data_IF_642331295549
#
_entry.id   IF_642331295549
#
_cell.length_a   1.000
_cell.length_b   1.000
_cell.length_c   1.000
_cell.angle_alpha   90.00
_cell.angle_beta   90.00
_cell.angle_gamma   90.00
#
_symmetry.space_group_name_H-M   'P 1'
#
loop_
_entity.id
_entity.type
_entity.pdbx_description
1 polymer ?
#
# COMPACT_ATOMS: atom_id res chain seq x y z
N UNK A 1 -6.40 5.89 -25.02
CA UNK A 1 -6.96 5.69 -23.99
C UNK A 1 -7.69 4.30 -23.91
N UNK A 2 -7.22 3.86 -23.18
CA UNK A 2 -8.28 2.05 -22.96
C UNK A 2 -8.81 1.98 -21.35
N UNK A 3 -9.28 1.26 -21.16
CA UNK A 3 -10.33 0.85 -20.14
C UNK A 3 -10.17 -0.51 -19.53
N UNK A 4 -10.34 -0.96 -18.35
CA UNK A 4 -10.47 -2.56 -17.99
C UNK A 4 -10.60 -2.41 -17.07
N UNK A 5 -11.71 -4.13 -17.04
CA UNK A 5 -12.32 -4.23 -15.80
C UNK A 5 -11.30 -5.84 -15.27
N UNK A 6 -10.62 -4.99 -13.88
CA UNK A 6 -9.62 -6.01 -14.07
C UNK A 6 -10.04 -6.52 -12.34
N UNK A 7 -10.76 -8.08 -12.34
CA UNK A 7 -10.55 -9.08 -11.10
C UNK A 7 -9.74 -9.51 -10.67
N UNK A 8 -9.56 -9.62 -9.41
CA UNK A 8 -8.33 -10.19 -8.63
C UNK A 8 -8.89 -10.80 -7.20
N UNK A 9 -8.60 -11.75 -6.97
CA UNK A 9 -8.32 -12.55 -5.64
C UNK A 9 -6.94 -13.62 -5.96
N UNK A 10 -6.30 -13.22 -4.81
CA UNK A 10 -4.98 -13.93 -4.50
C UNK A 10 -4.87 -14.85 -3.56
N UNK A 11 -5.63 -14.39 -2.58
CA UNK A 11 -5.53 -14.69 -1.57
C UNK A 11 -6.81 -16.13 -1.06
N UNK A 12 -7.81 -16.19 -1.88
CA UNK A 12 -8.55 -17.41 -1.96
C UNK A 12 -8.86 -18.41 -3.47
N UNK A 13 -8.33 -17.60 -4.71
CA UNK A 13 -8.10 -17.91 -5.71
C UNK A 13 -9.11 -18.41 -6.52
N UNK A 14 -10.43 -17.90 -5.88
CA UNK A 14 -11.84 -18.24 -6.22
C UNK A 14 -12.08 -18.14 -7.94
N UNK A 15 -11.46 -17.78 -8.65
CA UNK A 15 -11.74 -17.02 -9.93
C UNK A 15 -11.70 -18.10 -10.82
N UNK A 16 -12.96 -18.67 -11.32
CA UNK A 16 -13.23 -19.89 -12.39
C UNK A 16 -14.22 -19.55 -13.53
N UNK A 17 -14.68 -20.69 -14.44
CA UNK A 17 -15.18 -20.31 -15.33
C UNK A 17 -16.32 -20.07 -15.45
N UNK A 18 -17.61 -20.12 -14.32
CA UNK A 18 -18.92 -19.95 -14.08
C UNK A 18 -18.81 -18.58 -13.65
N UNK A 19 -17.40 -17.71 -13.33
CA UNK A 19 -17.32 -15.93 -12.32
C UNK A 19 -17.22 -15.35 -13.85
N UNK A 20 -16.02 -15.93 -14.79
CA UNK A 20 -15.52 -15.52 -15.99
C UNK A 20 -16.84 -15.20 -17.53
N UNK A 21 -17.90 -16.94 -16.96
CA UNK A 21 -18.65 -16.46 -18.34
C UNK A 21 -19.98 -15.40 -17.69
N UNK A 22 -20.03 -15.53 -16.44
CA UNK A 22 -21.33 -14.47 -16.05
C UNK A 22 -21.09 -13.29 -16.35
N UNK A 23 -19.90 -13.17 -16.25
CA UNK A 23 -19.20 -11.35 -16.54
C UNK A 23 -19.75 -11.53 -17.95
N UNK A 24 -18.77 -12.24 -18.49
CA UNK A 24 -18.60 -12.13 -20.13
C UNK A 24 -19.76 -12.23 -20.60
N UNK A 25 -20.71 -13.04 -20.13
CA UNK A 25 -22.05 -12.92 -21.15
C UNK A 25 -23.31 -11.37 -20.57
N UNK A 26 -23.16 -11.18 -19.63
CA UNK A 26 -23.77 -10.02 -18.96
C UNK A 26 -22.98 -8.72 -19.62
N UNK A 27 -21.69 -8.08 -20.16
CA UNK A 27 -20.95 -7.33 -21.00
C UNK A 27 -21.38 -7.52 -22.15
N UNK A 28 -21.87 -8.57 -22.62
CA UNK A 28 -21.63 -8.91 -24.05
C UNK A 28 -23.41 -8.84 -24.32
N UNK A 29 -24.29 -9.12 -23.64
CA UNK A 29 -25.86 -8.88 -23.37
C UNK A 29 -26.10 -7.02 -23.05
N UNK A 30 -24.92 -5.97 -22.52
CA UNK A 30 -25.50 -5.21 -22.17
C UNK A 30 -24.57 -4.23 -23.39
N UNK A 31 -23.59 -4.48 -24.14
CA UNK A 31 -23.02 -3.97 -25.10
C UNK A 31 -23.30 -4.44 -26.43
N UNK A 32 -24.37 -5.31 -26.55
CA UNK A 32 -23.85 -6.33 -27.99
C UNK A 32 -22.44 -6.44 -28.54
N UNK A 33 -21.51 -6.66 -27.67
CA UNK A 33 -20.57 -6.80 -27.84
C UNK A 33 -19.51 -7.77 -27.14
N UNK A 34 -18.74 -9.16 -27.89
CA UNK A 34 -17.79 -10.00 -26.77
C UNK A 34 -16.81 -9.48 -26.62
N UNK A 35 -15.73 -8.67 -25.66
CA UNK A 35 -15.12 -8.32 -25.04
C UNK A 35 -13.70 -9.09 -25.12
N UNK A 36 -12.92 -8.88 -25.17
CA UNK A 36 -11.50 -9.30 -25.19
C UNK A 36 -11.29 -9.88 -23.67
N UNK A 37 -10.95 -10.82 -23.01
CA UNK A 37 -10.65 -11.40 -21.44
C UNK A 37 -9.51 -11.61 -21.88
N UNK A 38 -8.80 -11.22 -21.01
CA UNK A 38 -6.90 -11.41 -20.71
C UNK A 38 -7.05 -12.45 -19.50
N UNK A 39 -5.90 -12.88 -19.32
CA UNK A 39 -5.57 -14.00 -18.04
C UNK A 39 -4.20 -13.03 -17.74
N UNK A 40 -4.52 -12.62 -16.62
CA UNK A 40 -3.37 -11.80 -16.41
C UNK A 40 -2.29 -13.30 -15.26
N UNK A 41 -3.19 -14.38 -14.42
CA UNK A 41 -2.87 -15.16 -13.21
C UNK A 41 -4.05 -16.03 -13.61
N UNK A 42 -3.79 -17.11 -13.89
CA UNK A 42 -4.58 -18.38 -13.82
C UNK A 42 -5.25 -18.35 -12.16
N UNK A 43 -6.30 -18.47 -12.30
CA UNK A 43 -7.72 -18.49 -10.67
C UNK A 43 -7.63 -17.17 -10.23
N UNK A 44 -6.62 -16.24 -10.23
CA UNK A 44 -6.43 -15.01 -9.68
C UNK A 44 -6.55 -13.55 -9.88
N UNK A 45 -6.15 -13.40 -11.30
CA UNK A 45 -6.35 -12.71 -11.80
C UNK A 45 -6.52 -12.15 -13.46
N UNK A 46 -7.79 -11.74 -13.60
CA UNK A 46 -8.24 -11.37 -15.19
C UNK A 46 -8.56 -10.10 -15.22
N UNK A 47 -8.50 -9.92 -16.85
CA UNK A 47 -8.93 -8.29 -16.85
C UNK A 47 -9.89 -8.12 -18.70
N UNK A 48 -10.98 -7.73 -18.76
CA UNK A 48 -12.12 -7.27 -19.71
C UNK A 48 -11.16 -5.71 -20.32
N UNK A 49 -10.60 -6.34 -21.68
CA UNK A 49 -10.04 -4.41 -22.39
C UNK A 49 -10.98 -4.30 -22.91
N UNK A 50 -11.30 -2.89 -23.06
CA UNK A 50 -11.98 -1.74 -24.36
C UNK A 50 -11.83 -0.63 -24.18
N UNK A 51 -11.83 -0.37 -25.31
CA UNK A 51 -11.41 1.06 -26.19
C UNK A 51 -12.24 2.19 -26.70
N UNK A 52 -13.39 2.09 -25.77
CA UNK A 52 -13.93 3.15 -25.66
C UNK A 52 -15.05 2.60 -24.37
N UNK A 53 -15.51 3.98 -23.60
CA UNK A 53 -16.59 4.25 -22.64
C UNK A 53 -17.93 3.10 -23.26
N UNK A 54 -18.02 2.05 -23.50
CA UNK A 54 -18.97 1.05 -23.54
C UNK A 54 -19.83 0.34 -22.45
N UNK A 55 -19.33 0.20 -21.12
CA UNK A 55 -19.95 0.18 -20.23
C UNK A 55 -20.89 0.94 -18.95
N UNK A 56 -22.04 1.42 -19.54
CA UNK A 56 -22.94 1.66 -18.29
C UNK A 56 -22.61 1.74 -16.93
N UNK A 57 -23.52 2.78 -15.89
CA UNK A 57 -22.85 2.53 -14.32
C UNK A 57 -24.01 1.38 -14.10
N UNK A 58 -24.98 1.30 -14.95
CA UNK A 58 -26.00 -0.37 -14.22
C UNK A 58 -24.88 -1.44 -14.94
N UNK A 59 -24.52 -1.75 -15.56
CA UNK A 59 -23.06 -2.67 -16.19
C UNK A 59 -22.21 -2.89 -14.38
N UNK A 60 -21.54 -1.71 -14.72
CA UNK A 60 -20.54 -1.98 -13.42
C UNK A 60 -21.11 -1.85 -11.96
N UNK A 61 -21.88 -1.33 -11.60
CA UNK A 61 -22.73 -1.88 -10.80
C UNK A 61 -23.00 -3.71 -10.70
N UNK A 62 -24.07 -3.91 -11.23
CA UNK A 62 -23.90 -5.58 -11.12
C UNK A 62 -22.90 -6.15 -10.85
N UNK A 63 -21.89 -5.86 -12.24
CA UNK A 63 -20.37 -6.66 -11.79
C UNK A 63 -19.58 -6.73 -10.44
N UNK A 64 -19.64 -5.67 -9.93
CA UNK A 64 -19.08 -4.88 -8.22
C UNK A 64 -20.33 -5.71 -7.56
N UNK A 65 -21.40 -5.74 -7.78
CA UNK A 65 -22.39 -6.43 -6.74
C UNK A 65 -22.16 -7.77 -6.72
N UNK A 66 -21.80 -8.57 -7.94
CA UNK A 66 -21.87 -9.63 -8.34
C UNK A 66 -20.21 -10.65 -7.83
N UNK A 67 -19.41 -9.48 -7.89
CA UNK A 67 -17.97 -10.08 -7.13
C UNK A 67 -17.91 -9.93 -5.93
N UNK A 68 -18.68 -8.65 -5.13
CA UNK A 68 -18.29 -8.79 -3.93
C UNK A 68 -18.99 -9.95 -2.97
N UNK A 69 -20.19 -10.35 -3.64
CA UNK A 69 -20.65 -11.65 -3.51
C UNK A 69 -20.22 -12.61 -3.11
N UNK A 70 -19.27 -12.78 -4.32
CA UNK A 70 -17.68 -13.99 -4.26
C UNK A 70 -16.42 -13.74 -3.23
N UNK A 71 -16.38 -12.56 -2.55
CA UNK A 71 -14.90 -11.69 -2.29
C UNK A 71 -13.99 -11.49 -3.15
N UNK A 72 -14.35 -11.26 -4.74
CA UNK A 72 -13.61 -10.73 -5.05
C UNK A 72 -13.24 -9.60 -5.86
N UNK A 73 -12.10 -9.06 -5.72
CA UNK A 73 -11.83 -7.75 -5.88
C UNK A 73 -11.93 -7.16 -7.79
N UNK A 74 -12.64 -6.42 -7.65
CA UNK A 74 -13.37 -5.91 -8.62
C UNK A 74 -12.36 -4.20 -9.02
N UNK A 75 -11.91 -3.99 -10.61
CA UNK A 75 -11.38 -2.73 -10.45
C UNK A 75 -11.60 -1.59 -11.58
N UNK A 76 -12.19 -0.86 -11.93
CA UNK A 76 -12.39 0.00 -13.51
C UNK A 76 -11.11 1.16 -13.34
N UNK A 77 -10.57 0.26 -14.62
CA UNK A 77 -8.94 0.92 -14.39
C UNK A 77 -9.37 1.73 -16.13
N UNK A 78 -8.77 2.49 -15.53
CA UNK A 78 -8.66 3.78 -17.14
C UNK A 78 -7.11 4.39 -17.19
N UNK A 79 -6.56 3.96 -18.46
CA UNK A 79 -5.26 3.97 -18.47
C UNK A 79 -4.86 4.68 -20.20
N UNK A 80 -3.91 5.35 -20.25
CA UNK A 80 -3.14 6.07 -21.64
C UNK A 80 -2.34 4.88 -22.49
N UNK A 81 -1.26 4.95 -22.77
CA UNK A 81 -0.95 4.24 -23.38
C UNK A 81 0.31 3.08 -22.99
N UNK A 82 0.76 3.98 -21.69
CA UNK A 82 1.56 3.81 -20.57
C UNK A 82 0.61 3.48 -19.17
N UNK A 83 0.38 1.93 -19.18
CA UNK A 83 -0.30 1.73 -18.06
C UNK A 83 0.91 1.30 -17.07
N UNK A 84 1.54 0.84 -17.26
CA UNK A 84 2.67 -0.12 -15.80
C UNK A 84 3.79 2.02 -15.29
N UNK A 85 3.07 1.59 -14.21
CA UNK A 85 3.92 2.57 -13.81
C UNK A 85 5.72 3.11 -13.04
N UNK A 86 5.99 4.21 -13.36
CA UNK A 86 7.26 4.28 -12.88
C UNK A 86 8.12 4.71 -11.65
N UNK A 87 6.99 5.03 -11.12
CA UNK A 87 6.89 5.68 -9.48
C UNK A 87 5.78 4.78 -8.58
N UNK A 88 6.77 4.06 -7.73
CA UNK A 88 5.91 3.37 -6.12
C UNK A 88 5.92 4.26 -5.21
N UNK A 89 4.75 4.81 -4.71
CA UNK A 89 5.54 5.02 -3.20
C UNK A 89 4.36 4.31 -2.15
N UNK A 90 5.11 3.70 -1.03
CA UNK A 90 4.25 2.75 -0.38
C UNK A 90 4.47 3.25 1.17
N UNK A 91 3.18 3.20 1.75
CA UNK A 91 3.43 2.83 3.48
C UNK A 91 4.09 2.07 3.99
N UNK A 92 4.37 2.04 4.79
CA UNK A 92 4.84 0.78 5.88
C UNK A 92 3.99 0.15 6.37
N UNK A 93 3.56 0.72 8.43
CA UNK A 93 2.36 -0.18 8.71
C UNK A 93 1.60 -0.46 8.31
N UNK A 94 1.21 -1.62 8.57
CA UNK A 94 -0.27 -2.21 7.54
C UNK A 94 -0.59 -2.21 6.47
N UNK A 95 0.87 -2.03 5.61
CA UNK A 95 0.82 -1.99 4.15
C UNK A 95 1.77 -2.77 4.22
N UNK A 96 3.05 -2.37 3.80
CA UNK A 96 4.37 -3.40 3.08
C UNK A 96 4.18 -4.93 4.80
N UNK A 97 4.07 -4.33 5.68
CA UNK A 97 4.22 -4.68 6.65
C UNK A 97 2.59 -5.34 7.28
N UNK A 98 2.48 -6.09 8.64
CA UNK A 98 1.04 -6.79 8.45
C UNK A 98 0.69 -5.87 9.97
N UNK A 99 1.48 -5.56 10.42
CA UNK A 99 1.77 -4.68 11.90
C UNK A 99 1.47 -2.86 11.53
N UNK A 100 0.91 -2.38 12.94
CA UNK A 100 1.41 -1.56 13.11
C UNK A 100 2.80 -1.33 14.51
N UNK A 101 3.85 -0.30 13.81
CA UNK A 101 5.26 -0.86 14.57
C UNK A 101 5.67 -0.18 15.59
N UNK A 102 4.96 1.02 16.27
CA UNK A 102 4.78 1.90 17.55
C UNK A 102 3.99 0.60 18.00
N UNK A 103 2.78 0.28 17.89
CA UNK A 103 2.08 -0.87 18.69
C UNK A 103 2.98 -1.77 18.89
N UNK A 104 3.64 -2.80 18.50
CA UNK A 104 4.86 -3.80 18.69
C UNK A 104 5.47 -3.33 19.37
N UNK A 105 6.21 -2.42 19.67
CA UNK A 105 7.45 -1.66 20.53
C UNK A 105 6.90 -1.79 21.83
N UNK A 106 5.40 -0.92 21.52
CA UNK A 106 4.71 -1.40 23.12
C UNK A 106 4.33 -2.03 23.52
N UNK A 107 4.02 -3.54 22.77
CA UNK A 107 3.79 -4.92 23.45
C UNK A 107 5.67 -5.11 24.14
N UNK A 108 6.85 -5.21 23.17
CA UNK A 108 8.02 -5.34 23.53
C UNK A 108 7.99 -4.63 25.32
N UNK A 109 7.51 -3.40 25.32
CA UNK A 109 8.22 -2.76 26.74
C UNK A 109 6.71 -2.74 27.99
N UNK A 110 5.61 -4.01 27.39
CA UNK A 110 4.86 -4.06 28.52
C UNK A 110 3.76 -2.66 28.98
N UNK A 111 3.71 -1.89 27.62
CA UNK A 111 3.05 -0.35 27.51
C UNK A 111 1.93 -0.75 26.46
N UNK A 112 1.53 -1.54 25.75
CA UNK A 112 0.59 -1.53 24.69
C UNK A 112 -0.89 -0.75 25.21
N UNK A 113 -1.10 -1.21 26.28
CA UNK A 113 -2.34 -0.37 26.46
C UNK A 113 -2.80 0.97 26.68
N UNK A 114 -1.47 1.95 27.28
CA UNK A 114 -1.23 3.17 26.85
C UNK A 114 -0.96 3.88 25.71
N UNK A 115 -0.42 2.74 24.65
CA UNK A 115 -0.11 3.04 23.43
C UNK A 115 -0.88 3.01 22.31
N UNK A 116 -1.69 2.51 22.66
CA UNK A 116 -3.23 2.53 22.04
C UNK A 116 -4.39 3.70 22.18
N UNK A 117 -4.25 3.43 23.58
CA UNK A 117 -5.15 4.85 24.16
C UNK A 117 -4.64 6.39 23.79
N UNK A 118 -3.30 6.39 23.36
CA UNK A 118 -2.47 7.69 22.64
C UNK A 118 -2.94 7.42 21.08
N UNK A 119 -3.24 6.50 20.42
CA UNK A 119 -2.86 6.14 19.33
C UNK A 119 -4.87 6.26 18.94
N UNK A 120 -5.64 6.02 19.87
CA UNK A 120 -7.25 6.27 19.71
C UNK A 120 -7.20 7.81 19.73
N UNK A 121 -6.75 8.61 20.78
CA UNK A 121 -6.98 9.55 20.99
C UNK A 121 -6.25 10.55 19.66
N UNK A 122 -5.64 10.60 19.05
CA UNK A 122 -4.79 10.67 17.50
C UNK A 122 -6.22 10.62 16.34
N UNK A 123 -6.39 9.17 16.60
CA UNK A 123 -7.20 9.08 15.60
C UNK A 123 -8.88 9.78 15.46
N UNK A 124 -9.07 10.04 16.66
CA UNK A 124 -10.13 11.03 16.88
C UNK A 124 -10.00 12.14 16.98
N UNK A 125 -9.00 12.71 16.80
CA UNK A 125 -8.78 14.42 16.23
C UNK A 125 -8.55 14.97 18.10
N UNK A 126 -8.04 13.93 19.34
CA UNK A 126 -8.60 15.06 20.35
C UNK A 126 -7.05 15.40 20.54
N UNK A 127 -5.88 15.18 19.95
CA UNK A 127 -4.61 15.43 19.78
C UNK A 127 -4.16 15.37 18.77
N UNK A 128 -2.84 16.38 18.06
CA UNK A 128 -2.61 15.86 16.53
C UNK A 128 -1.60 14.61 16.41
N UNK A 129 -1.53 14.71 14.97
CA UNK A 129 -0.76 13.35 15.17
C UNK A 129 1.20 13.39 15.64
N UNK A 130 1.66 14.63 16.00
CA UNK A 130 3.12 14.98 15.94
C UNK A 130 3.05 14.62 17.79
N UNK A 131 2.04 15.44 18.00
CA UNK A 131 2.15 15.52 20.12
C UNK A 131 1.70 13.41 20.35
N UNK A 132 0.76 13.07 19.26
CA UNK A 132 0.79 11.69 19.73
C UNK A 132 1.77 10.48 18.98
N UNK A 133 2.99 11.24 18.69
CA UNK A 133 3.83 10.34 18.18
C UNK A 133 4.64 10.31 19.41
N UNK A 134 5.17 12.27 19.69
CA UNK A 134 6.04 12.30 21.01
C UNK A 134 5.58 11.76 22.12
N UNK A 135 4.13 11.98 22.43
CA UNK A 135 3.68 10.97 23.55
C UNK A 135 4.40 9.33 23.81
N UNK A 136 3.79 8.63 22.51
CA UNK A 136 3.75 7.38 22.70
C UNK A 136 5.76 7.04 22.35
N UNK A 137 6.50 7.49 21.85
CA UNK A 137 8.21 7.61 21.95
C UNK A 137 8.79 8.10 23.17
N UNK A 138 8.29 9.55 24.18
CA UNK A 138 8.24 9.31 25.62
C UNK A 138 8.30 7.83 26.51
N UNK A 139 7.17 7.23 25.77
CA UNK A 139 7.06 5.95 26.74
C UNK A 139 8.03 4.76 26.44
N UNK A 140 8.95 5.01 25.76
CA UNK A 140 10.42 4.32 25.37
C UNK A 140 11.62 4.64 25.71
N UNK A 141 11.58 5.88 26.59
CA UNK A 141 12.39 6.46 27.41
C UNK A 141 13.06 5.41 28.11
N UNK A 142 14.28 5.32 28.22
CA UNK A 142 15.68 3.92 29.14
C UNK A 142 15.23 2.52 28.72
N UNK A 143 14.74 2.27 27.65
CA UNK A 143 14.56 0.84 27.29
C UNK A 143 15.96 0.96 26.43
N UNK A 144 16.24 -0.44 26.27
CA UNK A 144 17.63 -0.94 25.32
C UNK A 144 17.62 -1.41 24.18
N UNK A 145 18.41 -0.25 23.07
CA UNK A 145 17.92 0.14 21.71
C UNK A 145 17.90 -1.43 20.94
N UNK A 146 18.50 -2.79 21.61
CA UNK A 146 17.79 -3.98 21.05
C UNK A 146 17.02 -4.30 21.03
N UNK A 147 16.03 -3.60 21.65
CA UNK A 147 14.51 -4.18 21.25
C UNK A 147 13.89 -3.47 19.61
N UNK A 148 14.63 -2.52 19.42
CA UNK A 148 14.29 -2.64 17.94
C UNK A 148 14.72 -3.55 16.60
N UNK A 149 15.67 -4.35 17.23
CA UNK A 149 16.22 -5.07 16.10
C UNK A 149 15.29 -6.71 16.85
N UNK A 150 15.00 -6.96 18.13
CA UNK A 150 13.84 -7.77 18.29
C UNK A 150 12.70 -7.58 17.04
N UNK A 151 12.32 -6.37 17.14
CA UNK A 151 11.05 -5.88 16.45
C UNK A 151 11.20 -6.06 14.81
N UNK A 152 12.44 -5.95 14.59
CA UNK A 152 12.78 -6.53 12.84
C UNK A 152 12.21 -8.19 12.63
N UNK A 153 12.89 -8.99 13.74
CA UNK A 153 11.95 -10.86 13.69
C UNK A 153 11.39 -10.78 13.81
N UNK A 154 10.13 -9.90 14.46
CA UNK A 154 8.64 -10.46 14.73
C UNK A 154 7.87 -9.50 13.24
N UNK A 155 8.17 -8.14 12.85
CA UNK A 155 7.36 -8.52 11.76
C UNK A 155 7.44 -9.00 10.49
N UNK A 156 5.87 -9.17 10.11
CA UNK A 156 5.35 -9.81 9.05
C UNK A 156 5.40 -8.84 7.74
N UNK A 157 5.92 -9.68 6.87
CA UNK A 157 6.17 -8.84 5.13
C UNK A 157 4.57 -9.23 4.90
N UNK A 158 3.84 -8.32 3.96
CA UNK A 158 2.68 -8.28 3.53
C UNK A 158 2.99 -9.29 2.00
N UNK A 159 2.31 -10.66 1.90
CA UNK A 159 2.39 -11.33 0.29
C UNK A 159 2.29 -10.55 -0.67
N UNK A 160 3.17 -10.63 -1.34
CA UNK A 160 3.53 -10.44 -2.77
C UNK A 160 4.60 -8.44 -3.00
N UNK A 161 5.04 -8.45 -1.23
CA UNK A 161 5.52 -7.02 -1.49
C UNK A 161 7.41 -7.24 -1.91
N UNK A 162 7.44 -8.15 -1.50
CA UNK A 162 8.94 -8.25 -2.55
C UNK A 162 9.09 -8.46 -3.95
N UNK A 163 8.05 -9.12 -4.56
CA UNK A 163 7.60 -9.21 -5.32
C UNK A 163 6.85 -8.30 -6.64
N UNK A 164 6.61 -7.27 -5.80
CA UNK A 164 6.04 -5.76 -6.40
C UNK A 164 7.25 -5.30 -6.37
N UNK A 165 8.42 -4.96 -5.38
CA UNK A 165 9.45 -4.30 -5.62
C UNK A 165 10.55 -4.61 -5.98
N UNK A 166 10.60 -5.77 -6.53
CA UNK A 166 11.97 -6.38 -7.63
C UNK A 166 11.25 -6.09 -8.97
N UNK A 167 9.83 -6.40 -8.76
CA UNK A 167 9.17 -6.55 -10.45
C UNK A 167 9.46 -5.29 -10.84
N UNK A 168 8.55 -4.30 -10.26
CA UNK A 168 9.04 -2.47 -10.25
C UNK A 168 10.11 -2.34 -10.96
N UNK A 169 11.36 -2.37 -10.12
CA UNK A 169 12.68 -2.16 -9.68
C UNK A 169 13.52 -2.54 -11.51
N UNK A 170 12.96 -4.24 -11.65
CA UNK A 170 13.64 -4.64 -12.88
C UNK A 170 13.04 -3.99 -13.59
N UNK A 171 12.13 -3.23 -14.06
CA UNK A 171 11.56 -2.57 -15.16
C UNK A 171 11.79 -1.07 -14.89
N UNK A 172 12.73 -0.92 -14.33
CA UNK A 172 13.03 0.63 -13.72
C UNK A 172 12.33 1.68 -13.56
N UNK A 173 11.67 0.90 -12.80
CA UNK A 173 10.72 2.21 -12.02
C UNK A 173 11.55 2.49 -10.74
N UNK A 174 11.20 3.42 -9.46
CA UNK A 174 11.42 4.07 -8.36
C UNK A 174 10.76 3.77 -7.60
N UNK A 175 11.33 3.01 -6.77
CA UNK A 175 10.28 2.14 -5.09
C UNK A 175 10.77 3.03 -4.27
N UNK A 176 9.95 3.33 -3.36
CA UNK A 176 9.90 4.37 -2.29
C UNK A 176 9.41 3.92 -1.21
N UNK A 177 9.92 4.03 -0.07
CA UNK A 177 8.76 3.66 1.06
C UNK A 177 8.80 4.72 2.59
N UNK A 178 7.34 5.10 2.42
CA UNK A 178 7.32 6.71 2.89
C UNK A 178 6.66 6.34 4.67
N UNK A 179 6.83 6.02 5.47
CA UNK A 179 6.56 6.02 7.06
C UNK A 179 6.33 7.04 8.30
N UNK A 180 5.05 7.16 9.28
CA UNK A 180 5.00 7.67 10.12
C UNK A 180 5.96 7.10 10.87
N UNK A 181 6.30 5.97 11.09
CA UNK A 181 7.54 5.29 11.83
C UNK A 181 8.59 5.41 11.40
N UNK A 182 9.66 4.26 11.93
CA UNK A 182 11.22 5.12 12.28
C UNK A 182 11.89 4.21 11.20
N UNK A 183 13.05 5.11 11.60
CA UNK A 183 14.35 4.77 10.23
C UNK A 183 14.89 3.42 10.34
N UNK A 184 15.06 2.95 11.61
CA UNK A 184 15.36 1.96 11.77
C UNK A 184 14.89 0.36 11.03
N UNK A 185 13.14 0.79 10.83
CA UNK A 185 12.79 -0.40 10.25
C UNK A 185 12.37 -0.14 8.77
N UNK A 186 12.37 1.23 8.08
CA UNK A 186 12.28 1.59 6.63
C UNK A 186 13.64 1.35 6.01
N UNK A 187 14.64 1.40 6.29
CA UNK A 187 15.93 0.81 6.27
C UNK A 187 16.49 -0.27 6.20
N UNK A 188 15.56 -1.26 7.05
CA UNK A 188 15.48 -2.72 7.08
C UNK A 188 14.63 -3.08 6.31
N UNK A 189 13.73 -2.80 6.51
CA UNK A 189 12.78 -3.54 4.78
C UNK A 189 13.19 -3.05 3.36
N UNK A 190 14.08 -1.93 3.05
CA UNK A 190 14.40 -1.38 1.72
C UNK A 190 15.69 -2.21 1.80
N UNK A 191 16.46 -2.37 2.94
CA UNK A 191 17.41 -3.84 2.53
C UNK A 191 17.02 -5.04 2.00
N UNK A 192 16.14 -5.34 2.49
CA UNK A 192 15.48 -6.84 2.15
C UNK A 192 14.58 -7.08 1.37
N UNK A 193 13.81 -6.25 1.05
CA UNK A 193 13.24 -5.76 -0.10
C UNK A 193 13.78 -5.11 -1.42
N UNK A 194 14.49 -4.22 -1.33
CA UNK A 194 15.17 -3.70 -2.18
C UNK A 194 14.54 -2.28 -2.67
N UNK A 195 13.80 -1.66 -1.99
CA UNK A 195 13.60 -0.05 -2.07
C UNK A 195 14.59 0.97 -2.31
N UNK A 196 14.05 1.47 -3.53
CA UNK A 196 15.29 2.63 -4.19
C UNK A 196 15.69 3.47 -2.98
N UNK A 197 14.41 4.13 -1.79
CA UNK A 197 14.77 5.11 -1.02
C UNK A 197 13.39 4.93 0.24
N UNK A 198 13.60 5.37 1.62
CA UNK A 198 13.14 5.12 2.28
C UNK A 198 13.19 6.29 3.34
N UNK A 199 12.01 6.20 3.68
CA UNK A 199 11.80 7.62 4.51
C UNK A 199 10.58 7.54 5.86
N UNK A 200 11.14 8.28 7.17
CA UNK A 200 10.70 8.01 8.07
C UNK A 200 11.07 8.72 9.38
N UNK A 201 10.38 9.01 10.46
CA UNK A 201 11.10 9.17 11.68
C UNK A 201 12.62 8.74 12.59
N UNK A 202 13.12 9.48 13.25
CA UNK A 202 14.62 9.14 13.70
C UNK A 202 14.43 8.83 15.24
N UNK A 203 14.15 7.65 16.07
CA UNK A 203 14.49 7.47 17.06
C UNK A 203 16.04 8.08 17.63
N UNK A 204 16.17 8.97 18.31
CA UNK A 204 16.97 9.91 19.51
C UNK A 204 17.51 8.45 20.16
N UNK A 205 18.97 7.79 20.03
CA UNK A 205 19.81 6.46 20.50
C UNK A 205 20.66 7.35 21.65
N UNK A 206 20.82 7.31 22.70
CA UNK A 206 21.72 7.77 23.42
C UNK A 206 22.95 6.28 24.24
N UNK A 207 24.07 6.68 23.72
CA UNK A 207 24.87 5.38 24.53
C UNK A 207 25.73 6.26 25.56
N UNK A 208 25.69 5.86 26.81
CA UNK A 208 26.92 5.99 27.74
C UNK A 208 28.25 5.06 27.99
N UNK A 209 28.97 5.67 28.48
CA UNK A 209 30.87 4.89 28.28
C UNK A 209 29.99 2.94 28.72
N UNK A 210 30.51 2.18 28.52
CA UNK A 210 30.15 1.18 29.24
C UNK A 210 28.90 0.56 29.18
N UNK A 211 27.85 1.29 28.90
CA UNK A 211 26.42 0.48 28.66
C UNK A 211 25.93 0.43 27.12
N UNK A 212 24.87 -0.27 26.93
CA UNK A 212 24.39 -0.71 25.92
C UNK A 212 23.81 0.95 25.60
N UNK A 213 23.32 0.93 24.24
CA UNK A 213 22.53 2.07 23.35
C UNK A 213 21.04 1.94 24.06
N UNK A 214 20.42 3.48 24.47
CA UNK A 214 19.47 3.03 24.87
C UNK A 214 18.42 4.27 23.65
N UNK A 215 17.33 3.92 24.66
CA UNK A 215 16.37 5.28 23.77
C UNK A 215 15.97 5.95 24.63
N UNK A 216 16.83 7.16 23.85
CA UNK A 216 16.14 8.96 24.84
C UNK A 216 14.81 9.32 25.21
N UNK A 217 13.98 8.60 23.99
CA UNK A 217 12.56 8.91 24.43
C UNK A 217 12.11 9.83 23.43
N UNK A 218 12.79 10.29 23.06
CA UNK A 218 12.79 11.51 21.61
C UNK A 218 12.80 11.10 20.42
N UNK A 219 12.25 11.99 19.58
CA UNK A 219 12.19 11.98 18.19
C UNK A 219 13.07 13.06 17.42
N UNK A 220 14.02 13.10 16.57
CA UNK A 220 14.84 13.30 15.80
C UNK A 220 14.24 14.38 14.73
N UNK A 221 14.11 15.97 14.91
CA UNK A 221 13.79 16.59 13.80
C UNK A 221 14.15 16.44 12.29
N UNK A 222 13.99 16.75 11.33
CA UNK A 222 12.37 16.99 11.62
C UNK A 222 11.60 15.76 11.38
N UNK A 223 10.27 15.89 11.80
CA UNK A 223 9.42 14.58 12.37
C UNK A 223 8.22 15.29 11.30
N UNK A 224 8.33 13.93 10.49
CA UNK A 224 7.34 13.70 9.27
C UNK A 224 5.84 14.38 9.61
N UNK A 225 5.78 15.04 9.24
CA UNK A 225 3.58 15.20 9.46
C UNK A 225 2.99 14.79 8.45
N UNK A 226 1.48 14.91 8.36
CA UNK A 226 0.33 14.39 7.82
C UNK A 226 0.79 14.57 5.98
N UNK A 227 1.58 15.38 5.60
CA UNK A 227 1.91 15.83 4.08
C UNK A 227 2.85 15.34 3.47
N UNK A 228 3.82 14.77 4.65
CA UNK A 228 5.03 14.16 4.63
C UNK A 228 5.17 13.52 2.89
N UNK A 229 3.78 12.38 2.86
CA UNK A 229 3.98 11.41 1.27
C UNK A 229 3.78 12.01 1.11
N UNK A 230 2.72 13.07 0.33
CA UNK A 230 2.76 13.70 -0.71
C UNK A 230 3.78 14.69 -1.23
N UNK A 231 4.41 15.59 -0.21
CA UNK A 231 6.14 16.20 -0.64
C UNK A 231 7.08 14.81 -0.83
N UNK A 232 7.06 13.98 -0.46
CA UNK A 232 7.86 13.02 -1.17
C UNK A 232 7.46 11.94 -2.45
N UNK A 233 5.94 12.14 -3.06
CA UNK A 233 5.68 12.05 -3.63
C UNK A 233 5.92 13.33 -4.99
N UNK A 234 6.04 14.25 -4.82
CA UNK A 234 5.97 15.53 -5.84
C UNK A 234 7.74 15.65 -5.98
N UNK A 235 8.26 15.62 -4.88
CA UNK A 235 9.69 15.27 -5.08
C UNK A 235 10.08 14.55 -5.82
N UNK A 236 9.96 13.42 -5.60
CA UNK A 236 10.29 12.24 -6.72
C UNK A 236 9.44 12.46 -8.31
N UNK A 237 8.90 13.03 -8.02
CA UNK A 237 8.00 13.03 -9.91
C UNK A 237 9.03 14.42 -10.34
N UNK A 238 9.34 15.10 -9.04
CA UNK A 238 10.68 16.17 -10.06
C UNK A 238 11.69 15.47 -9.81
N UNK A 239 12.74 14.98 -9.04
CA UNK A 239 13.44 14.26 -9.22
C UNK A 239 13.67 13.60 -10.69
N UNK A 240 13.01 12.87 -10.68
CA UNK A 240 12.50 11.77 -12.13
C UNK A 240 12.41 12.35 -13.39
N UNK A 241 11.55 13.45 -13.17
CA UNK A 241 10.86 14.28 -14.50
C UNK A 241 9.70 13.21 -14.75
N UNK A 242 9.32 13.19 -14.06
CA UNK A 242 8.09 11.90 -14.29
C UNK A 242 7.13 12.97 -13.76
N UNK A 243 5.62 12.35 -14.08
CA UNK A 243 4.23 12.88 -14.14
C UNK A 243 2.96 12.31 -13.31
N UNK A 244 2.16 12.64 -12.93
CA UNK A 244 1.24 12.24 -12.12
C UNK A 244 0.99 10.58 -12.54
N UNK A 245 1.15 10.80 -14.04
CA UNK A 245 0.10 9.50 -14.59
C UNK A 245 0.91 8.07 -14.61
N UNK A 246 2.59 8.68 -14.50
CA UNK A 246 3.43 7.55 -14.44
C UNK A 246 3.84 6.74 -12.58
N UNK A 247 2.35 7.43 -11.53
CA UNK A 247 2.64 7.17 -10.05
C UNK A 247 1.59 6.28 -9.85
N UNK A 248 2.07 5.01 -8.91
CA UNK A 248 1.17 4.21 -8.40
C UNK A 248 1.55 4.73 -6.83
N UNK A 249 0.36 4.37 -6.12
CA UNK A 249 0.79 4.85 -4.45
C UNK A 249 -0.21 3.95 -3.94
N UNK A 250 0.46 3.49 -2.61
CA UNK A 250 -0.51 2.64 -1.97
C UNK A 250 -0.64 2.87 -0.43
N UNK A 251 -1.48 2.70 0.62
CA UNK A 251 -1.47 2.96 1.84
C UNK A 251 -2.96 1.73 2.24
N UNK A 252 -3.21 2.29 3.68
CA UNK A 252 -4.36 1.60 4.14
C UNK A 252 -4.95 2.82 5.11
N UNK A 253 -4.96 3.74 5.41
CA UNK A 253 -4.89 4.88 6.50
C UNK A 253 -5.29 6.28 5.80
N UNK A 254 -5.90 7.15 6.99
CA UNK A 254 -6.06 8.60 6.73
C UNK A 254 -4.89 9.31 6.31
N UNK A 255 -3.68 9.14 7.02
CA UNK A 255 -2.35 9.64 6.63
C UNK A 255 -2.13 9.55 5.42
N UNK A 256 -2.77 8.77 4.25
CA UNK A 256 -2.20 8.54 2.82
C UNK A 256 -3.21 9.37 1.98
N UNK A 257 -4.53 9.81 2.55
CA UNK A 257 -5.31 9.85 1.42
C UNK A 257 -4.75 11.36 0.46
N UNK A 258 -3.87 12.13 0.71
CA UNK A 258 -3.29 13.22 0.32
C UNK A 258 -2.23 12.61 -0.79
N UNK A 259 -1.51 11.34 -0.29
CA UNK A 259 -0.62 10.76 -1.26
C UNK A 259 -1.44 10.30 -2.59
N UNK A 260 -2.78 9.36 -2.27
CA UNK A 260 -3.36 8.57 -2.68
C UNK A 260 -3.94 9.40 -3.88
N UNK A 261 -4.85 10.33 -3.32
CA UNK A 261 -5.61 11.29 -4.24
C UNK A 261 -5.00 12.00 -5.30
N UNK A 262 -3.23 12.02 -4.97
CA UNK A 262 -2.15 12.94 -6.18
C UNK A 262 -1.47 11.72 -7.21
N UNK A 263 -1.68 10.81 -6.92
CA UNK A 263 -1.45 9.55 -7.35
C UNK A 263 -2.54 8.92 -8.86
N UNK A 264 -1.85 8.62 -10.40
CA UNK A 264 -2.44 8.28 -11.24
C UNK A 264 -3.57 6.93 -10.46
N UNK A 265 -2.32 5.63 -10.30
CA UNK A 265 -3.27 4.57 -9.59
C UNK A 265 -3.25 4.64 -7.70
N UNK A 266 -4.18 5.38 -7.17
CA UNK A 266 -4.52 5.50 -6.32
C UNK A 266 -4.77 4.48 -5.23
N UNK A 267 -4.26 3.57 -4.51
CA UNK A 267 -4.53 2.23 -4.39
C UNK A 267 -5.09 2.00 -2.71
N UNK A 268 -6.26 1.52 -2.22
CA UNK A 268 -6.27 1.31 -0.75
C UNK A 268 -6.07 0.08 -0.80
N UNK A 269 -5.17 -0.70 0.03
CA UNK A 269 -5.47 -2.34 0.38
C UNK A 269 -5.21 -2.33 2.08
N UNK A 270 -6.51 -3.26 2.04
CA UNK A 270 -7.27 -3.25 3.30
C UNK A 270 -7.35 -2.25 3.81
N UNK A 271 -7.72 -1.33 3.01
CA UNK A 271 -7.52 -0.04 3.91
C UNK A 271 -9.24 0.36 4.86
N UNK A 272 -9.30 1.47 5.34
CA UNK A 272 -9.70 1.86 6.33
C UNK A 272 -11.33 2.99 5.03
N UNK A 273 -12.26 2.62 5.43
CA UNK A 273 -13.39 3.42 4.45
C UNK A 273 -12.99 4.44 4.23
N UNK A 274 -12.27 5.59 5.14
CA UNK A 274 -11.80 6.74 4.58
C UNK A 274 -11.25 7.33 3.67
N UNK A 275 -9.75 5.92 3.29
CA UNK A 275 -8.97 5.98 2.67
C UNK A 275 -10.18 5.13 1.32
N UNK A 276 -10.38 4.12 1.36
CA UNK A 276 -11.63 3.75 0.05
C UNK A 276 -12.49 5.06 -0.88
N UNK A 277 -13.17 5.84 0.15
CA UNK A 277 -13.57 6.68 -0.53
C UNK A 277 -12.74 7.49 -1.35
N UNK A 278 -11.68 7.62 -1.26
CA UNK A 278 -10.75 8.44 -1.81
C UNK A 278 -9.96 7.93 -3.08
N UNK A 279 -9.57 6.40 -2.55
CA UNK A 279 -8.57 5.55 -3.59
C UNK A 279 -9.58 4.90 -4.62
N UNK A 280 -8.71 5.23 -5.98
CA UNK A 280 -9.38 4.45 -7.43
C UNK A 280 -9.23 3.18 -7.20
N UNK A 281 -8.20 2.41 -6.82
CA UNK A 281 -8.05 0.84 -6.85
C UNK A 281 -8.57 0.43 -5.20
N UNK A 282 -9.04 -0.68 -5.57
CA UNK A 282 -8.95 -1.32 -4.22
C UNK A 282 -8.90 -2.50 -3.87
N UNK A 283 -7.87 -3.35 -2.68
CA UNK A 283 -7.57 -4.65 -2.82
C UNK A 283 -7.98 -4.66 -1.13
N UNK A 284 -8.68 -6.11 -1.38
CA UNK A 284 -9.27 -6.59 0.09
C UNK A 284 -8.93 -8.23 -0.12
N UNK A 285 -9.04 -8.41 -1.42
CA UNK A 285 -9.34 -10.18 -1.50
C UNK A 285 -8.09 -10.23 -1.95
N UNK A 286 -7.11 -9.50 -2.23
CA UNK A 286 -5.75 -9.32 -3.47
C UNK A 286 -4.96 -8.99 -2.59
N UNK A 287 -3.65 -9.57 -2.26
CA UNK A 287 -2.26 -9.43 -1.68
C UNK A 287 -1.75 -8.33 -2.70
N UNK A 288 -0.20 -7.95 -2.28
CA UNK A 288 0.03 -6.95 -2.56
C UNK A 288 0.75 -7.03 -4.69
N UNK A 289 0.10 -8.36 -4.90
CA UNK A 289 1.11 -8.30 -6.18
C UNK A 289 -0.62 -7.72 -7.24
N UNK A 290 -1.80 -7.51 -6.26
CA UNK A 290 -2.61 -6.92 -7.04
C UNK A 290 -2.15 -5.19 -7.61
N UNK A 291 -1.41 -4.80 -7.29
CA UNK A 291 -0.24 -3.87 -7.64
C UNK A 291 -0.23 -3.64 -9.06
N UNK A 292 0.57 -5.26 -9.14
CA UNK A 292 1.41 -5.31 -10.89
C UNK A 292 0.11 -5.78 -11.34
N UNK A 293 -0.96 -6.55 -11.50
CA UNK A 293 -2.40 -6.85 -11.92
C UNK A 293 -2.83 -5.58 -12.62
N UNK A 294 -2.74 -4.42 -11.72
CA UNK A 294 -3.27 -3.09 -11.63
C UNK A 294 -2.84 -2.48 -12.64
N UNK A 295 -1.49 -2.84 -13.35
CA UNK A 295 -0.22 -2.39 -14.15
C UNK A 295 -0.35 -2.96 -15.52
N UNK A 296 -1.47 -4.26 -15.45
CA UNK A 296 -0.78 -5.32 -16.74
C UNK A 296 0.12 -6.77 -16.49
N UNK A 297 0.36 -5.89 -15.72
CA UNK A 297 1.68 -7.88 -15.43
C UNK A 297 1.53 -8.63 -15.43
N UNK A 298 1.40 -9.97 -15.66
CA UNK A 298 1.09 -11.28 -16.01
C UNK A 298 1.93 -11.81 -14.97
N UNK A 299 1.71 -13.29 -14.44
CA UNK A 299 2.24 -13.95 -13.90
C UNK A 299 3.79 -14.26 -14.56
N UNK A 300 4.08 -14.36 -15.76
CA UNK A 300 5.03 -14.36 -16.27
C UNK A 300 5.88 -13.13 -16.41
N UNK A 301 5.47 -11.85 -16.08
CA UNK A 301 6.30 -11.09 -16.10
C UNK A 301 7.02 -10.74 -14.05
N UNK A 302 6.11 -11.26 -13.61
CA UNK A 302 6.74 -10.95 -12.39
C UNK A 302 7.54 -11.53 -11.82
N UNK A 303 9.01 -10.93 -11.36
CA UNK A 303 10.15 -11.26 -10.82
C UNK A 303 9.59 -11.89 -8.90
N UNK A 304 10.04 -13.03 -8.97
CA UNK A 304 9.91 -13.64 -7.79
C UNK A 304 11.32 -13.28 -6.87
#
# INVERSE_FOLDING_TARGET
MEFYILITDTKECKINNFILDSISGYIEASTGKKILLRELSSNKAYEWVFSKTIINEETKNWISSFLSSHNIDCNFIKSGKNRKKKLLLADMDSTIIEEESLDQLGKLIGKEKNIIEITEDAMNGIIDFEEALIRRVAMLKGHSADILDILKEKININVGAKELIKTMNFNGSKTILVSGGFTFLTEYLKSILGFTYAHANSLEITQQKDTPPIISGKVIEPILNKNSKLEYLRMYIEKYKLNDTDTICVGDGANDIEMIKNADFGVSFNGKKILDEEANIHFKNTNLRGLLYAQGYSDKEIIK
#
